data_IF_550646082772
#
_entry.id   IF_550646082772
#
_cell.length_a   1.000
_cell.length_b   1.000
_cell.length_c   1.000
_cell.angle_alpha   90.00
_cell.angle_beta   90.00
_cell.angle_gamma   90.00
#
_symmetry.space_group_name_H-M   'P 1'
#
loop_
_entity.id
_entity.type
_entity.pdbx_description
1 polymer ?
#
# COMPACT_ATOMS: atom_id res chain seq x y z
N UNK A 1 -1.54 -23.33 -33.85
CA UNK A 1 -1.13 -21.81 -33.58
C UNK A 1 0.44 -21.42 -33.15
N UNK A 2 0.60 -20.36 -33.98
CA UNK A 2 1.67 -19.56 -33.95
C UNK A 2 2.01 -18.91 -33.18
N UNK A 3 2.92 -18.30 -32.68
CA UNK A 3 3.35 -17.54 -31.60
C UNK A 3 2.50 -16.39 -31.45
N UNK A 4 2.73 -15.91 -32.93
CA UNK A 4 1.96 -14.48 -32.96
C UNK A 4 -0.18 -14.59 -32.89
N UNK A 5 -0.21 -15.81 -32.87
CA UNK A 5 -1.97 -16.06 -32.99
C UNK A 5 -2.48 -16.24 -31.73
N UNK A 6 -1.27 -16.93 -30.70
CA UNK A 6 -1.50 -17.05 -29.09
C UNK A 6 -0.76 -15.51 -28.37
N UNK A 7 -0.37 -14.57 -28.75
CA UNK A 7 -0.19 -13.46 -28.46
C UNK A 7 -1.20 -12.62 -28.44
N UNK A 8 -1.31 -11.41 -27.90
CA UNK A 8 -1.97 -10.29 -27.25
C UNK A 8 -0.97 -8.90 -27.03
N UNK A 9 -1.57 -7.99 -27.89
CA UNK A 9 -1.28 -6.44 -27.29
C UNK A 9 -2.02 -5.32 -26.14
N UNK A 10 -1.20 -5.31 -25.56
CA UNK A 10 -1.53 -4.87 -24.70
C UNK A 10 -0.53 -3.52 -23.47
N UNK A 11 -1.44 -2.41 -23.36
CA UNK A 11 -0.43 -1.43 -22.62
C UNK A 11 -0.45 -1.75 -21.45
N UNK A 12 0.52 -1.71 -20.68
CA UNK A 12 0.53 -2.50 -19.14
C UNK A 12 1.98 -1.41 -18.74
N UNK A 13 1.89 -1.66 -17.41
CA UNK A 13 2.67 -0.77 -16.74
C UNK A 13 4.37 -1.98 -16.35
N UNK A 14 5.37 -1.23 -15.80
CA UNK A 14 6.19 -1.92 -15.77
C UNK A 14 6.25 -3.38 -14.96
N UNK A 15 5.50 -2.83 -13.73
CA UNK A 15 5.51 -4.12 -13.13
C UNK A 15 5.15 -4.65 -13.10
N UNK A 16 3.32 -4.53 -13.80
CA UNK A 16 2.69 -6.52 -14.72
C UNK A 16 3.95 -7.06 -15.93
N UNK A 17 4.60 -6.00 -16.48
CA UNK A 17 5.48 -6.74 -17.89
C UNK A 17 6.34 -7.21 -17.22
N UNK A 18 7.05 -7.10 -16.13
CA UNK A 18 8.44 -7.71 -14.99
C UNK A 18 7.12 -9.38 -14.73
N UNK A 19 6.13 -9.29 -13.92
CA UNK A 19 5.64 -10.39 -13.45
C UNK A 19 5.17 -11.55 -14.47
N UNK A 20 4.98 -10.59 -16.00
CA UNK A 20 4.40 -11.77 -17.43
C UNK A 20 5.81 -12.27 -17.18
N UNK A 21 7.23 -11.84 -17.88
CA UNK A 21 8.35 -12.38 -18.00
C UNK A 21 8.81 -13.20 -16.94
N UNK A 22 8.44 -12.82 -15.76
CA UNK A 22 9.07 -13.95 -14.79
C UNK A 22 7.78 -15.61 -14.84
N UNK A 23 6.67 -14.91 -15.47
CA UNK A 23 5.69 -16.24 -15.28
C UNK A 23 5.87 -17.12 -16.80
N UNK A 24 6.90 -16.66 -17.46
CA UNK A 24 7.73 -17.06 -18.70
C UNK A 24 6.77 -16.51 -19.98
N UNK A 25 6.07 -15.38 -19.83
CA UNK A 25 5.43 -14.95 -20.99
C UNK A 25 6.77 -13.95 -21.60
N UNK A 26 6.81 -13.84 -23.63
CA UNK A 26 8.07 -13.64 -24.02
C UNK A 26 7.17 -12.38 -24.89
N UNK A 27 7.85 -11.21 -24.84
CA UNK A 27 7.72 -10.06 -25.38
C UNK A 27 7.87 -10.07 -26.60
N UNK A 28 7.33 -10.26 -27.86
CA UNK A 28 7.36 -10.03 -29.21
C UNK A 28 7.32 -9.34 -30.25
N UNK A 29 6.43 -8.33 -29.85
CA UNK A 29 6.91 -7.08 -30.19
C UNK A 29 6.44 -5.60 -29.21
N UNK A 30 7.87 -4.50 -29.33
CA UNK A 30 8.18 -3.93 -28.56
C UNK A 30 7.66 -2.63 -29.64
N UNK A 31 6.84 -1.21 -28.77
CA UNK A 31 6.24 -0.18 -29.53
C UNK A 31 6.92 1.04 -29.05
N UNK A 32 6.41 1.09 -27.70
CA UNK A 32 6.53 2.46 -27.05
C UNK A 32 6.60 2.31 -25.59
N UNK A 33 7.27 3.14 -24.81
CA UNK A 33 7.42 2.84 -23.30
C UNK A 33 7.23 4.72 -22.91
N UNK A 34 6.69 4.43 -21.72
CA UNK A 34 6.86 6.16 -21.15
C UNK A 34 7.67 5.83 -20.20
N UNK A 35 8.86 6.60 -20.04
CA UNK A 35 10.01 6.28 -19.18
C UNK A 35 9.89 7.58 -18.27
N UNK A 36 10.04 7.61 -16.62
CA UNK A 36 9.92 8.69 -16.40
C UNK A 36 11.33 8.51 -15.60
N UNK A 37 12.38 9.54 -15.48
CA UNK A 37 13.06 9.67 -15.02
C UNK A 37 13.51 9.77 -13.68
N UNK A 38 12.62 10.58 -12.97
CA UNK A 38 12.54 10.67 -11.43
C UNK A 38 11.27 9.82 -10.98
N UNK A 39 12.12 9.28 -9.95
CA UNK A 39 10.65 8.58 -9.04
C UNK A 39 11.41 9.03 -7.67
N UNK A 40 9.80 8.95 -6.97
CA UNK A 40 9.80 9.29 -5.24
C UNK A 40 9.46 8.68 -4.26
N UNK A 41 9.50 7.84 -3.81
CA UNK A 41 9.16 6.74 -2.68
C UNK A 41 8.43 7.76 -1.34
N UNK A 42 8.85 8.77 -0.86
CA UNK A 42 8.70 9.56 -0.06
C UNK A 42 7.35 10.27 -0.10
N UNK A 43 7.21 10.92 -1.39
CA UNK A 43 5.86 12.01 -1.99
C UNK A 43 4.75 11.79 -0.83
N UNK A 44 4.44 10.59 -0.81
CA UNK A 44 3.34 9.75 -0.28
C UNK A 44 3.22 9.33 1.27
N UNK A 45 4.53 8.93 1.76
CA UNK A 45 4.82 8.75 2.75
C UNK A 45 3.90 8.86 4.36
N UNK A 46 4.18 10.57 3.76
CA UNK A 46 3.96 11.21 5.23
C UNK A 46 2.32 10.79 5.46
N UNK A 47 1.63 11.35 4.25
CA UNK A 47 0.32 11.04 4.19
C UNK A 47 -0.10 10.09 4.95
N UNK A 48 0.20 8.44 4.00
CA UNK A 48 0.05 6.96 4.67
C UNK A 48 0.65 7.17 5.68
N UNK A 49 1.34 7.56 6.11
CA UNK A 49 1.76 7.28 7.51
C UNK A 49 0.77 8.16 8.42
N UNK A 50 0.15 9.19 8.60
CA UNK A 50 -0.58 10.07 9.16
C UNK A 50 -1.92 9.26 9.41
N UNK A 51 -2.48 9.01 8.35
CA UNK A 51 -3.74 8.89 8.25
C UNK A 51 -3.71 7.14 8.76
N UNK A 52 -3.12 6.21 8.44
CA UNK A 52 -2.80 4.70 8.84
C UNK A 52 -2.69 5.06 10.57
N UNK A 53 -1.79 6.04 10.73
CA UNK A 53 -1.89 5.84 12.16
C UNK A 53 -2.91 6.40 13.21
N UNK A 54 -4.13 7.37 12.58
CA UNK A 54 -4.95 7.69 12.61
C UNK A 54 -6.52 6.71 12.95
N UNK A 55 -6.19 5.47 11.72
CA UNK A 55 -7.25 4.76 11.39
C UNK A 55 -6.34 3.61 12.73
N UNK A 56 -5.34 3.33 13.09
CA UNK A 56 -5.11 2.26 13.55
C UNK A 56 -5.45 2.56 15.34
N UNK A 57 -5.21 4.06 16.02
CA UNK A 57 -5.38 4.89 16.59
C UNK A 57 -7.14 4.52 17.35
N UNK A 58 -8.17 5.11 16.54
CA UNK A 58 -9.09 5.11 16.31
C UNK A 58 -10.12 3.05 16.44
N UNK A 59 -9.21 2.51 15.98
CA UNK A 59 -9.23 0.76 15.86
C UNK A 59 -9.09 0.01 17.17
N UNK A 60 -8.16 1.34 18.12
CA UNK A 60 -7.88 0.41 19.27
C UNK A 60 -7.30 -1.04 19.12
N UNK A 61 -6.76 -1.23 20.38
CA UNK A 61 -6.16 -2.55 20.38
C UNK A 61 -7.09 -3.88 19.92
N UNK A 62 -6.67 -4.94 19.00
CA UNK A 62 -7.37 -6.44 18.89
C UNK A 62 -7.58 -6.82 20.68
N UNK A 63 -8.92 -7.58 20.31
CA UNK A 63 -8.91 -8.56 21.43
C UNK A 63 -8.06 -9.57 21.69
N UNK A 64 -7.02 -10.01 21.06
CA UNK A 64 -6.24 -10.43 21.91
C UNK A 64 -4.68 -10.13 21.92
N UNK A 65 -4.91 -8.86 21.90
CA UNK A 65 -3.65 -7.58 23.05
C UNK A 65 -4.20 -7.32 24.00
N UNK A 66 -4.12 -8.19 25.26
CA UNK A 66 -4.68 -8.34 26.17
C UNK A 66 -3.70 -7.99 27.41
N UNK A 67 -2.60 -7.51 26.87
CA UNK A 67 -1.52 -7.34 28.18
C UNK A 67 -0.27 -6.03 27.65
N UNK A 68 0.28 -5.55 28.38
CA UNK A 68 1.09 -4.34 27.76
C UNK A 68 2.37 -4.64 26.94
N UNK A 69 3.21 -5.84 27.53
CA UNK A 69 4.19 -6.60 26.69
C UNK A 69 3.39 -7.06 24.88
N UNK A 70 2.73 -7.25 24.82
CA UNK A 70 1.67 -7.44 23.37
C UNK A 70 1.02 -6.19 22.77
N UNK A 71 0.79 -5.07 23.51
CA UNK A 71 1.11 -3.49 23.17
C UNK A 71 2.23 -3.13 22.69
N UNK A 72 3.05 -3.29 23.73
CA UNK A 72 4.49 -2.62 22.71
C UNK A 72 5.12 -3.15 21.62
N UNK A 73 4.74 -4.83 21.79
CA UNK A 73 5.26 -5.63 20.51
C UNK A 73 4.63 -4.91 19.40
N UNK A 74 2.72 -5.23 19.49
CA UNK A 74 2.07 -4.33 18.22
C UNK A 74 2.79 -3.19 17.85
N UNK A 75 2.80 -2.15 18.99
CA UNK A 75 3.48 -0.66 18.35
C UNK A 75 4.87 -0.86 17.72
N UNK A 76 6.04 -1.35 18.19
CA UNK A 76 7.15 -1.80 17.82
C UNK A 76 7.04 -2.26 16.38
N UNK A 77 6.39 -3.24 16.45
CA UNK A 77 6.19 -4.54 14.82
C UNK A 77 5.58 -3.39 13.70
N UNK A 78 4.48 -2.03 14.40
CA UNK A 78 4.19 -1.29 13.20
C UNK A 78 5.13 -0.45 13.01
N UNK A 79 5.76 0.11 13.78
CA UNK A 79 7.39 1.04 13.53
C UNK A 79 8.02 0.45 12.84
N UNK A 80 8.73 -1.20 13.14
CA UNK A 80 9.75 -1.72 12.46
C UNK A 80 9.33 -1.89 10.74
N UNK A 81 8.18 -2.30 10.66
CA UNK A 81 7.74 -2.97 9.18
C UNK A 81 6.92 -2.37 8.12
N UNK A 82 6.19 -1.32 8.80
CA UNK A 82 5.81 0.24 8.26
C UNK A 82 5.90 1.44 8.48
N UNK A 83 7.02 1.78 9.48
CA UNK A 83 7.29 2.79 9.70
C UNK A 83 6.27 3.57 10.37
N UNK A 84 5.25 3.62 11.18
CA UNK A 84 4.58 3.92 11.70
C UNK A 84 3.98 4.31 13.05
N UNK A 85 4.44 5.11 13.30
CA UNK A 85 4.71 5.77 14.83
C UNK A 85 2.72 5.63 15.26
N UNK A 86 2.93 4.90 16.73
CA UNK A 86 1.46 4.89 17.44
C UNK A 86 2.22 4.66 18.97
N UNK A 87 1.07 6.07 19.16
CA UNK A 87 1.14 6.53 20.45
C UNK A 87 -0.21 5.11 21.56
N UNK A 88 0.68 4.18 22.39
CA UNK A 88 -0.11 3.93 23.15
C UNK A 88 -1.98 4.46 23.62
N UNK A 89 -1.66 5.81 23.94
CA UNK A 89 -2.67 6.67 24.97
C UNK A 89 -3.35 6.74 24.03
N UNK A 90 -3.38 7.17 22.86
CA UNK A 90 -3.89 7.42 21.62
C UNK A 90 -4.94 6.42 20.85
N UNK A 91 -4.83 4.32 21.51
CA UNK A 91 -5.11 3.64 20.99
C UNK A 91 -7.00 3.37 21.66
N UNK A 92 -7.81 4.43 21.68
CA UNK A 92 -9.02 4.37 21.87
C UNK A 92 -9.78 4.03 21.01
N UNK A 93 -10.84 2.88 20.88
CA UNK A 93 -11.81 2.65 19.56
C UNK A 93 -13.01 3.67 19.16
N UNK A 94 -13.02 4.34 17.67
CA UNK A 94 -13.51 5.37 17.54
C UNK A 94 -14.03 5.50 16.31
N UNK A 95 -15.18 5.36 16.31
CA UNK A 95 -15.98 4.06 14.85
C UNK A 95 -15.86 5.59 13.45
N UNK A 96 -16.17 6.69 13.86
CA UNK A 96 -16.56 7.68 13.15
C UNK A 96 -14.72 8.37 12.57
N UNK A 97 -13.89 8.49 13.77
CA UNK A 97 -12.47 8.82 13.26
C UNK A 97 -11.73 7.97 12.19
N UNK A 98 -11.94 6.63 12.46
CA UNK A 98 -11.64 5.43 11.75
C UNK A 98 -12.05 5.40 10.48
N UNK A 99 -13.38 5.97 10.18
CA UNK A 99 -14.53 6.31 8.95
C UNK A 99 -13.74 7.12 8.34
N UNK A 100 -13.06 8.18 8.45
CA UNK A 100 -12.91 9.40 8.18
C UNK A 100 -11.06 9.03 8.00
N UNK A 101 -10.53 8.39 8.23
CA UNK A 101 -9.07 7.90 7.96
C UNK A 101 -8.79 7.46 7.18
N UNK A 102 -9.95 6.26 7.21
CA UNK A 102 -10.20 5.39 5.98
C UNK A 102 -10.60 5.78 4.63
N UNK A 103 -11.05 6.59 4.57
CA UNK A 103 -11.79 7.18 3.45
C UNK A 103 -10.50 8.23 2.91
N UNK A 104 -9.58 9.00 3.73
CA UNK A 104 -8.67 10.04 3.33
C UNK A 104 -7.87 9.10 2.63
N UNK A 105 -6.99 7.69 3.25
CA UNK A 105 -6.42 6.94 2.94
C UNK A 105 -6.75 5.81 1.03
N UNK A 106 -8.10 6.01 1.06
CA UNK A 106 -8.82 5.77 0.09
C UNK A 106 -8.79 6.94 -1.36
N UNK A 107 -9.45 7.94 -1.07
CA UNK A 107 -9.62 9.08 -1.63
C UNK A 107 -8.12 9.85 -2.56
N UNK A 108 -7.78 9.22 -1.67
CA UNK A 108 -5.78 9.60 -2.44
C UNK A 108 -5.41 8.90 -3.43
N UNK A 109 -5.93 7.70 -3.30
CA UNK A 109 -5.44 6.78 -4.86
C UNK A 109 -7.01 7.28 -6.16
N UNK A 110 -7.36 7.43 -5.64
CA UNK A 110 -9.04 7.82 -6.22
C UNK A 110 -9.38 9.17 -6.96
N UNK A 111 -7.87 9.92 -6.45
CA UNK A 111 -8.31 11.24 -7.27
C UNK A 111 -6.30 11.41 -7.80
N UNK A 112 -5.63 10.52 -7.66
CA UNK A 112 -4.59 10.60 -8.80
C UNK A 112 -4.45 9.76 -9.87
N UNK A 113 -5.46 9.08 -9.98
CA UNK A 113 -5.56 8.47 -11.36
C UNK A 113 -6.67 9.16 -12.51
#
# INVERSE_FOLDING_TARGET
>A
HGDKERGWVSTCTSIELGEALNNGYKVIKYFRALHYEKWDNELFKGYVSEFMSMKIHSSGFPKEIDSHQKEEKFIRECQEKFGIYLEREKMIPDKAMRYISKLMLNSLWGGLV
#
